data_IF_649465188894
#
_entry.id   IF_649465188894
#
_cell.length_a   1.000
_cell.length_b   1.000
_cell.length_c   1.000
_cell.angle_alpha   90.00
_cell.angle_beta   90.00
_cell.angle_gamma   90.00
#
_symmetry.space_group_name_H-M   'P 1'
#
loop_
_entity.id
_entity.type
_entity.pdbx_description
1 polymer ?
#
# COMPACT_ATOMS: atom_id res chain seq x y z
N UNK A 1 2.35 15.96 14.03
CA UNK A 1 2.90 14.71 14.90
C UNK A 1 3.37 13.58 14.10
N UNK A 2 4.59 13.73 14.00
CA UNK A 2 4.93 12.19 13.59
C UNK A 2 4.92 11.36 13.82
N UNK A 3 3.55 10.38 14.31
CA UNK A 3 3.40 9.42 14.71
C UNK A 3 4.01 8.07 13.92
N UNK A 4 4.82 7.40 14.46
CA UNK A 4 5.33 6.11 13.41
C UNK A 4 4.14 4.94 13.83
N UNK A 5 3.61 4.27 12.76
CA UNK A 5 2.30 3.15 12.94
C UNK A 5 3.06 2.15 12.52
N UNK A 6 3.18 0.97 13.61
CA UNK A 6 3.29 -0.32 13.20
C UNK A 6 1.97 -1.27 12.28
N UNK A 7 2.69 -2.36 11.54
CA UNK A 7 1.15 -2.76 10.40
C UNK A 7 0.47 -2.83 11.37
N UNK A 8 0.10 -3.32 12.78
CA UNK A 8 -1.10 -3.42 13.09
C UNK A 8 -2.14 -2.55 12.95
N UNK A 9 -1.40 -0.99 13.48
CA UNK A 9 -2.33 0.24 13.50
C UNK A 9 -2.53 0.47 12.01
N UNK A 10 -1.47 0.38 11.41
CA UNK A 10 -1.65 0.64 9.82
C UNK A 10 -2.92 0.03 9.43
N UNK A 11 -3.10 -1.21 9.47
CA UNK A 11 -4.01 -2.24 9.05
C UNK A 11 -5.69 -1.54 9.61
N UNK A 12 -5.67 -1.19 10.41
CA UNK A 12 -6.74 -0.90 11.17
C UNK A 12 -6.83 0.82 11.15
N UNK A 13 -5.80 1.64 10.66
CA UNK A 13 -5.74 2.72 9.85
C UNK A 13 -6.79 3.00 8.60
N UNK A 14 -5.76 2.22 8.12
CA UNK A 14 -6.67 2.14 6.60
C UNK A 14 -8.27 1.34 6.27
N UNK A 15 -8.03 0.05 7.49
CA UNK A 15 -9.26 -0.35 7.56
C UNK A 15 -9.78 -1.53 6.93
N UNK A 16 -8.23 -2.39 6.69
CA UNK A 16 -8.03 -3.25 5.84
C UNK A 16 -7.21 -4.32 6.21
N UNK A 17 -7.23 -5.93 6.24
CA UNK A 17 -6.20 -6.42 6.73
C UNK A 17 -4.87 -6.14 6.71
N UNK A 18 -4.00 -6.96 7.55
CA UNK A 18 -2.35 -7.08 7.53
C UNK A 18 -1.83 -7.80 6.60
N UNK A 19 -2.16 -8.42 6.30
CA UNK A 19 -2.07 -8.96 4.90
C UNK A 19 -1.68 -8.40 3.73
N UNK A 20 -2.48 -7.11 3.37
CA UNK A 20 -2.71 -6.55 2.53
C UNK A 20 -1.46 -5.43 2.18
N UNK A 21 -1.64 -4.77 3.97
CA UNK A 21 0.01 -4.22 3.99
C UNK A 21 1.64 -4.91 3.75
N UNK A 22 1.61 -5.96 4.23
CA UNK A 22 2.54 -7.01 4.35
C UNK A 22 2.60 -6.98 2.62
N UNK A 23 1.74 -7.45 1.52
CA UNK A 23 1.84 -7.47 0.72
C UNK A 23 2.51 -6.51 0.18
N UNK A 24 1.66 -4.98 0.04
CA UNK A 24 2.68 -3.83 -0.78
C UNK A 24 3.41 -3.20 -0.09
N UNK A 25 4.36 -3.70 0.88
CA UNK A 25 5.13 -3.33 1.64
C UNK A 25 6.41 -4.47 1.21
N UNK A 26 6.10 -5.52 0.60
CA UNK A 26 6.92 -6.57 -0.24
C UNK A 26 7.05 -5.82 -1.54
N UNK A 27 5.98 -5.14 -2.09
CA UNK A 27 6.48 -4.85 -3.68
C UNK A 27 7.68 -4.29 -3.76
N UNK A 28 8.25 -4.22 -4.62
CA UNK A 28 9.59 -3.37 -5.50
C UNK A 28 9.49 -2.36 -5.37
N UNK A 29 10.34 -1.28 -4.45
CA UNK A 29 10.14 0.27 -4.81
C UNK A 29 10.46 0.86 -6.10
N UNK A 30 9.73 1.36 -5.89
CA UNK A 30 9.32 1.82 -7.77
C UNK A 30 8.43 1.47 -8.21
N UNK A 31 7.43 0.30 -8.08
CA UNK A 31 5.77 -0.57 -8.04
C UNK A 31 4.80 0.78 -7.71
N UNK A 32 3.67 0.91 -8.09
CA UNK A 32 3.39 2.21 -7.85
C UNK A 32 2.08 1.25 -6.26
N UNK A 33 2.02 -0.06 -6.45
CA UNK A 33 1.22 -0.32 -5.20
C UNK A 33 2.52 -0.63 -4.11
N UNK A 34 3.66 -0.07 -3.79
CA UNK A 34 4.48 -0.49 -3.23
C UNK A 34 4.34 0.82 -2.23
N UNK A 35 4.30 0.62 -0.99
CA UNK A 35 3.91 1.01 0.22
C UNK A 35 5.63 1.38 1.11
N UNK A 36 5.46 2.53 1.16
CA UNK A 36 6.70 3.28 1.78
C UNK A 36 6.99 2.83 3.44
N UNK A 37 7.99 2.26 3.76
CA UNK A 37 7.78 2.22 5.02
C UNK A 37 9.56 2.07 6.07
N UNK A 38 9.53 2.22 7.02
CA UNK A 38 10.78 2.46 7.80
C UNK A 38 10.72 1.12 8.61
N UNK A 39 12.02 0.15 8.54
CA UNK A 39 12.25 -0.86 9.02
C UNK A 39 13.60 -0.47 10.40
N UNK A 40 12.62 -1.11 11.73
CA UNK A 40 13.53 -1.25 12.88
C UNK A 40 13.30 -2.40 13.43
N UNK A 41 14.53 -3.05 12.98
CA UNK A 41 14.65 -4.45 13.21
C UNK A 41 13.99 -5.56 12.10
N UNK A 42 13.32 -6.02 13.04
CA UNK A 42 12.06 -7.04 12.46
C UNK A 42 10.66 -6.20 12.37
N UNK A 43 10.69 -5.28 12.45
CA UNK A 43 9.24 -4.83 12.49
C UNK A 43 9.56 -3.29 11.36
N UNK A 44 8.13 -3.45 11.03
CA UNK A 44 7.74 -2.40 9.91
C UNK A 44 7.18 -1.26 10.57
N UNK A 45 7.06 -0.06 9.91
CA UNK A 45 6.56 1.49 10.95
C UNK A 45 6.18 2.20 9.58
N UNK A 46 5.29 2.97 9.62
CA UNK A 46 4.41 3.81 8.48
C UNK A 46 4.40 5.12 8.98
N UNK A 47 4.43 5.75 7.94
CA UNK A 47 3.89 7.30 8.41
C UNK A 47 2.42 7.45 8.34
N UNK A 48 1.68 8.32 8.31
CA UNK A 48 0.01 8.70 8.54
C UNK A 48 0.54 8.74 6.85
N UNK A 49 0.97 10.12 6.68
CA UNK A 49 1.07 11.18 5.31
C UNK A 49 1.42 9.99 4.61
N UNK A 50 2.35 8.98 4.47
CA UNK A 50 2.36 7.96 3.71
C UNK A 50 1.28 6.89 2.99
N UNK A 51 0.74 6.75 4.14
CA UNK A 51 -0.38 5.50 4.14
C UNK A 51 -1.58 6.03 3.15
N UNK A 52 -1.57 7.77 3.34
CA UNK A 52 -2.69 8.45 2.61
C UNK A 52 -2.25 8.37 0.99
N UNK A 53 -1.19 8.95 1.25
CA UNK A 53 -0.28 9.28 -0.83
C UNK A 53 -0.65 7.64 -0.95
N UNK A 54 -0.33 6.79 -0.38
CA UNK A 54 -0.67 5.32 -0.84
C UNK A 54 -1.81 4.93 -1.35
N UNK A 55 -2.93 4.74 -0.54
CA UNK A 55 -4.59 4.99 -0.68
C UNK A 55 -4.80 5.83 -2.18
N UNK A 56 -4.43 7.05 -2.16
CA UNK A 56 -4.55 7.99 -2.90
C UNK A 56 -4.20 7.60 -4.70
N UNK A 57 -2.59 6.94 -4.21
CA UNK A 57 -2.23 5.95 -5.62
C UNK A 57 -2.68 5.04 -5.93
N UNK A 58 -2.98 4.08 -5.16
CA UNK A 58 -4.13 2.89 -5.42
C UNK A 58 -5.35 3.16 -5.91
N UNK A 59 -5.96 3.88 -6.02
CA UNK A 59 -7.30 5.04 -6.08
C UNK A 59 -7.77 5.48 -7.19
N UNK A 60 -6.16 5.71 -7.43
CA UNK A 60 -5.97 6.66 -9.00
C UNK A 60 -5.87 5.62 -10.31
N UNK A 61 -4.96 4.36 -9.91
CA UNK A 61 -4.68 3.70 -10.60
C UNK A 61 -5.79 2.74 -11.04
N UNK A 62 -6.67 2.86 -12.07
CA UNK A 62 -8.19 1.74 -12.60
C UNK A 62 -6.93 -0.07 -12.12
N UNK A 63 -7.47 -0.57 -11.50
CA UNK A 63 -6.66 -2.16 -11.63
C UNK A 63 -6.69 -2.67 -13.26
N UNK A 64 -5.52 -3.01 -12.92
CA UNK A 64 -5.07 -4.12 -14.60
C UNK A 64 -5.70 -4.97 -14.59
N UNK A 65 -6.72 -5.68 -14.21
CA UNK A 65 -7.77 -6.44 -14.32
C UNK A 65 -9.02 -6.32 -15.73
N UNK A 66 -8.93 -4.77 -15.38
CA UNK A 66 -9.97 -3.90 -16.26
C UNK A 66 -9.00 -3.68 -17.60
N UNK A 67 -8.29 -3.39 -17.45
CA UNK A 67 -7.50 -3.27 -19.05
C UNK A 67 -6.90 -4.28 -19.35
N UNK A 68 -7.14 -5.93 -19.32
CA UNK A 68 -7.46 -6.70 -19.75
C UNK A 68 -8.07 -7.42 -20.50
N UNK A 69 -9.77 -7.00 -20.10
CA UNK A 69 -10.83 -7.03 -20.66
C UNK A 69 -11.12 -6.61 -22.31
N UNK A 70 -10.60 -5.02 -22.10
CA UNK A 70 -11.08 -4.48 -23.08
C UNK A 70 -10.29 -4.53 -24.55
N UNK A 71 -8.96 -5.38 -23.94
CA UNK A 71 -7.78 -6.02 -24.97
C UNK A 71 -8.46 -7.15 -25.87
N UNK A 72 -9.17 -8.01 -25.31
CA UNK A 72 -10.13 -8.86 -25.54
C UNK A 72 -11.55 -9.08 -26.60
N UNK A 73 -11.98 -7.69 -26.78
CA UNK A 73 -12.77 -7.15 -27.49
C UNK A 73 -13.13 -6.37 -28.89
N UNK A 74 -11.75 -6.60 -29.15
CA UNK A 74 -11.10 -6.07 -30.86
C UNK A 74 -10.77 -7.52 -31.36
#
# INVERSE_FOLDING_TARGET
>A
MLKLMTVEEAAEYLGIPTKHIYAAARKKPGHPAHLRHVRLGKRLYFRAERLDEWTERVASEPPASVVRLERRAE
#
